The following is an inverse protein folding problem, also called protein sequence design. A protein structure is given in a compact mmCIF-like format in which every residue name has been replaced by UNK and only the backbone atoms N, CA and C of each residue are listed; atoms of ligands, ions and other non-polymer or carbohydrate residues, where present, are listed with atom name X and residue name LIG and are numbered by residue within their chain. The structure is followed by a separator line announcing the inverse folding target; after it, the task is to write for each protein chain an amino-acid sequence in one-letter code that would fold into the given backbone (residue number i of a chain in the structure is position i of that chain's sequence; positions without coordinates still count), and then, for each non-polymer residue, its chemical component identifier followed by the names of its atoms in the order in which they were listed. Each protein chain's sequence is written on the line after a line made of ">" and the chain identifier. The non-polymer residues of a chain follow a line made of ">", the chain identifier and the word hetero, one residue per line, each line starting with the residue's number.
data_IF_678436304427
#
_entry.id   IF_678436304427
#
_cell.length_a   1.000
_cell.length_b   1.000
_cell.length_c   1.000
_cell.angle_alpha   90.00
_cell.angle_beta   90.00
_cell.angle_gamma   90.00
#
_symmetry.space_group_name_H-M   'P 1'
#
loop_
_entity.id
_entity.type
_entity.pdbx_description
1 polymer ?
#
# COMPACT_ATOMS: atom_id res chain seq x y z
N UNK A 1 11.58 20.12 12.86
CA UNK A 1 10.03 19.12 12.60
C UNK A 1 10.51 18.47 11.41
N UNK A 2 10.73 17.31 11.44
CA UNK A 2 11.51 15.97 10.43
C UNK A 2 9.99 16.02 9.41
N UNK A 3 10.10 16.45 8.69
CA UNK A 3 8.94 16.19 7.32
C UNK A 3 9.16 14.31 7.51
N UNK A 4 8.23 13.83 8.55
CA UNK A 4 7.97 12.39 8.07
C UNK A 4 8.01 12.09 6.85
N UNK A 5 9.12 11.59 6.05
CA UNK A 5 8.69 10.88 4.78
C UNK A 5 8.02 9.53 4.28
N UNK A 6 6.33 9.65 4.47
CA UNK A 6 6.11 8.70 4.65
C UNK A 6 6.80 7.94 3.55
N UNK A 7 6.60 6.87 3.33
CA UNK A 7 7.32 5.93 2.37
C UNK A 7 6.63 5.71 1.64
N UNK A 8 6.96 6.11 -0.04
CA UNK A 8 6.19 6.42 -1.06
C UNK A 8 5.56 5.00 -1.17
N UNK A 9 4.69 4.57 -1.21
CA UNK A 9 4.10 3.38 -1.79
C UNK A 9 4.97 2.54 -2.18
N UNK A 10 5.08 1.54 -2.82
CA UNK A 10 5.77 0.65 -3.46
C UNK A 10 4.72 0.60 -4.86
N UNK A 11 5.42 0.40 -6.25
CA UNK A 11 4.37 0.72 -7.24
C UNK A 11 3.44 -0.63 -7.17
N UNK A 12 3.72 -1.91 -6.56
CA UNK A 12 3.30 -3.34 -6.67
C UNK A 12 1.88 -3.05 -5.77
N UNK A 13 2.29 -1.92 -4.72
CA UNK A 13 1.33 -1.94 -3.39
C UNK A 13 0.28 -0.90 -3.88
N UNK A 14 0.67 0.04 -5.03
CA UNK A 14 -0.19 1.03 -5.63
C UNK A 14 -1.35 0.32 -6.40
N UNK A 15 -0.48 -0.36 -7.58
CA UNK A 15 -1.34 -1.37 -8.36
C UNK A 15 -2.33 -2.41 -8.01
N UNK A 16 -1.87 -3.40 -6.78
CA UNK A 16 -3.00 -3.93 -5.93
C UNK A 16 -3.79 -3.02 -5.20
N UNK A 17 -3.69 -2.11 -4.68
CA UNK A 17 -4.64 -0.88 -4.67
C UNK A 17 -5.73 -0.41 -4.75
N UNK A 18 -4.83 -0.23 -6.78
CA UNK A 18 -5.85 -0.20 -7.41
C UNK A 18 -6.67 -1.33 -7.91
N UNK A 19 -5.92 -1.93 -8.09
CA UNK A 19 -7.23 -3.61 -8.36
C UNK A 19 -7.98 -3.76 -7.57
N UNK A 20 -8.14 -4.05 -5.58
CA UNK A 20 -8.84 -3.68 -4.96
C UNK A 20 -10.34 -2.87 -5.16
N UNK A 21 -9.68 -1.74 -5.81
CA UNK A 21 -10.85 -0.64 -6.17
C UNK A 21 -11.53 -0.29 -6.98
N UNK A 22 -11.54 -2.03 -7.46
CA UNK A 22 -12.49 -2.24 -8.74
C UNK A 22 -13.20 -1.01 -9.59
N UNK A 23 -12.26 -0.10 -9.94
CA UNK A 23 -12.70 1.24 -10.57
C UNK A 23 -12.78 0.82 -12.15
N UNK A 24 -13.25 1.74 -13.07
CA UNK A 24 -13.06 1.32 -14.21
C UNK A 24 -12.15 2.06 -15.31
N UNK A 25 -11.89 3.07 -14.42
CA UNK A 25 -10.82 3.60 -14.31
C UNK A 25 -8.80 2.82 -14.80
N UNK A 26 -8.68 2.90 -15.66
CA UNK A 26 -6.90 2.57 -15.89
C UNK A 26 -6.06 3.23 -14.64
N UNK A 27 -5.26 2.67 -14.45
CA UNK A 27 -4.02 2.91 -13.19
C UNK A 27 -3.39 4.61 -13.34
N UNK A 28 -3.08 4.55 -14.57
CA UNK A 28 -2.82 5.89 -15.32
C UNK A 28 -3.62 6.98 -14.78
N UNK A 29 -4.90 6.60 -15.40
CA UNK A 29 -6.04 7.83 -14.82
C UNK A 29 -6.26 8.05 -13.74
N UNK A 30 -6.62 6.82 -12.91
CA UNK A 30 -6.73 7.20 -11.51
C UNK A 30 -5.60 7.65 -10.38
N UNK A 31 -4.15 7.74 -10.83
CA UNK A 31 -3.57 8.21 -10.62
C UNK A 31 -2.79 9.71 -11.11
N UNK A 32 -3.67 10.37 -12.41
CA UNK A 32 -3.75 11.57 -13.05
C UNK A 32 -4.93 12.32 -12.01
N UNK A 33 -6.03 11.52 -11.77
CA UNK A 33 -7.38 12.05 -10.40
C UNK A 33 -6.71 12.05 -9.32
N UNK A 34 -7.13 13.73 -8.74
CA UNK A 34 -6.25 14.10 -7.39
C UNK A 34 -7.60 13.43 -6.66
N UNK A 35 -8.48 12.94 -6.59
CA UNK A 35 -9.10 12.06 -5.80
C UNK A 35 -8.81 10.58 -5.49
N UNK A 36 -8.52 9.75 -6.52
CA UNK A 36 -8.23 8.73 -6.61
C UNK A 36 -6.99 8.50 -6.52
N UNK A 37 -5.99 9.11 -6.77
CA UNK A 37 -4.65 9.38 -6.48
C UNK A 37 -4.40 9.14 -4.92
N UNK A 38 -5.17 9.82 -4.00
CA UNK A 38 -5.25 9.89 -2.38
C UNK A 38 -5.95 8.64 -1.97
N UNK A 39 -6.81 7.83 -2.57
CA UNK A 39 -7.33 6.66 -2.02
C UNK A 39 -6.11 5.28 -2.65
N UNK A 40 -6.13 5.46 -3.21
CA UNK A 40 -5.09 4.86 -4.19
C UNK A 40 -3.97 4.70 -2.99
N UNK A 41 -3.33 5.82 -2.68
CA UNK A 41 -2.52 6.25 -1.57
C UNK A 41 -2.13 5.38 -0.24
N UNK A 42 -3.81 5.67 0.32
CA UNK A 42 -4.15 5.31 1.20
C UNK A 42 -3.80 3.92 1.56
N UNK A 43 -4.81 3.04 0.66
CA UNK A 43 -4.85 1.73 0.61
C UNK A 43 -3.66 1.38 0.20
N UNK A 44 -2.62 1.51 -0.61
CA UNK A 44 -1.24 1.10 -1.08
C UNK A 44 -0.49 0.86 0.51
N UNK A 45 -0.63 2.46 0.98
CA UNK A 45 0.01 1.98 2.58
C UNK A 45 -0.26 1.21 3.55
N UNK A 46 -2.09 1.27 3.69
CA UNK A 46 -2.29 0.18 4.80
C UNK A 46 -2.34 -0.81 4.13
N UNK A 47 -2.10 -1.47 2.59
CA UNK A 47 -1.42 -2.72 2.28
C UNK A 47 0.01 -3.05 2.61
N UNK A 48 0.85 -1.93 2.68
CA UNK A 48 2.42 -2.27 3.27
C UNK A 48 2.34 -2.77 4.86
N UNK A 49 1.67 -1.18 5.44
CA UNK A 49 1.81 -1.65 6.64
C UNK A 49 1.38 -3.30 7.61
N UNK A 50 0.15 -3.99 6.77
CA UNK A 50 -0.40 -5.13 6.69
C UNK A 50 0.92 -6.18 6.52
N UNK A 51 1.33 -6.01 5.68
CA UNK A 51 2.63 -6.80 5.03
C UNK A 51 3.74 -6.32 6.18
N UNK A 52 3.96 -5.54 6.80
CA UNK A 52 5.13 -5.44 7.73
C UNK A 52 4.67 -5.94 9.11
N UNK A 53 2.99 -5.84 9.69
CA UNK A 53 2.55 -6.52 10.34
C UNK A 53 2.27 -8.00 9.97
N UNK A 54 2.46 -8.28 9.04
CA UNK A 54 2.72 -10.10 8.82
C UNK A 54 4.22 -10.53 9.07
N UNK A 55 5.04 -10.05 8.33
CA UNK A 55 6.50 -10.61 8.11
C UNK A 55 6.85 -10.31 9.61
N UNK A 56 6.86 -9.60 10.86
CA UNK A 56 7.26 -9.65 12.00
C UNK A 56 5.69 -11.08 12.86
N UNK A 57 5.00 -11.01 12.87
CA UNK A 57 4.54 -12.55 12.95
C UNK A 57 4.84 -14.06 12.54
N UNK A 58 5.35 -13.64 11.09
CA UNK A 58 6.06 -14.67 10.68
C UNK A 58 7.65 -14.94 11.14
N UNK A 59 8.02 -14.02 11.51
CA UNK A 59 9.10 -14.18 11.99
C UNK A 59 9.47 -14.77 13.84
N UNK A 60 8.30 -14.12 14.24
CA UNK A 60 8.07 -15.07 15.63
C UNK A 60 7.50 -16.51 15.81
N UNK A 61 7.24 -17.22 14.55
CA UNK A 61 6.68 -18.27 14.58
C UNK A 61 7.44 -19.59 14.19
N UNK A 62 8.92 -19.45 13.69
CA UNK A 62 10.05 -20.41 13.47
C UNK A 62 11.35 -20.52 14.48
N UNK A 63 10.87 -19.73 16.12
CA UNK A 63 11.68 -20.14 16.77
C UNK A 63 11.61 -20.62 18.39
N UNK A 64 10.86 -21.76 17.96
CA UNK A 64 10.58 -22.86 18.73
C UNK A 64 10.31 -24.23 18.00
N UNK A 65 11.40 -25.11 18.09
CA UNK A 65 11.68 -26.31 17.56
C UNK A 65 13.49 -26.83 17.93
#
# INVERSE_FOLDING_TARGET
>A
MARTKTPEPDLAALEIAHGLLATRLSFQEAMNHPTWKVVIKTRARKHMQQREQFDLKKLQANDND
#
